data_IF_369814447703
#
_entry.id   IF_369814447703
#
_cell.length_a   1.000
_cell.length_b   1.000
_cell.length_c   1.000
_cell.angle_alpha   90.00
_cell.angle_beta   90.00
_cell.angle_gamma   90.00
#
_symmetry.space_group_name_H-M   'P 1'
#
loop_
_entity.id
_entity.type
_entity.pdbx_description
1 polymer ?
#
# COMPACT_ATOMS: atom_id res chain seq x y z
N UNK A 1 0.83 -10.85 4.48
CA UNK A 1 -0.04 -11.36 3.26
C UNK A 1 -0.30 -10.36 2.23
N UNK A 2 -0.88 -9.48 2.58
CA UNK A 2 -1.33 -7.93 1.54
C UNK A 2 -0.25 -8.09 0.48
N UNK A 3 0.94 -7.88 0.55
CA UNK A 3 1.98 -8.28 -1.02
C UNK A 3 1.92 -9.01 -1.65
N UNK A 4 1.87 -9.72 -1.19
CA UNK A 4 1.83 -11.13 -2.41
C UNK A 4 0.25 -10.97 -3.33
N UNK A 5 -0.60 -10.33 -3.12
CA UNK A 5 -1.95 -10.33 -3.49
C UNK A 5 -1.15 -9.06 -4.88
N UNK A 6 -0.39 -7.76 -4.04
CA UNK A 6 -0.04 -6.88 -4.86
C UNK A 6 0.96 -7.43 -5.62
N UNK A 7 1.96 -8.33 -5.47
CA UNK A 7 2.66 -8.50 -6.34
C UNK A 7 2.13 -9.97 -7.96
N UNK A 8 1.74 -10.07 -7.44
CA UNK A 8 0.12 -11.05 -8.00
C UNK A 8 -0.07 -10.13 -9.27
N UNK A 9 -1.52 -9.20 -8.91
CA UNK A 9 -1.70 -8.40 -9.84
C UNK A 9 -0.61 -7.33 -10.54
N UNK A 10 0.41 -7.01 -9.82
CA UNK A 10 1.81 -6.37 -10.73
C UNK A 10 1.83 -7.67 -11.69
N UNK A 11 2.56 -8.15 -11.59
CA UNK A 11 2.85 -9.73 -12.37
C UNK A 11 1.94 -9.56 -13.47
N UNK A 12 0.84 -10.01 -13.46
CA UNK A 12 -0.62 -9.98 -14.59
C UNK A 12 0.00 -8.98 -15.54
N UNK A 13 -0.64 -8.12 -14.51
CA UNK A 13 -0.20 -6.54 -15.61
C UNK A 13 0.85 -6.34 -16.32
N UNK A 14 1.98 -6.11 -15.63
CA UNK A 14 3.25 -6.29 -16.21
C UNK A 14 3.50 -7.28 -17.48
N UNK A 15 3.19 -8.80 -17.43
CA UNK A 15 2.95 -9.76 -18.79
C UNK A 15 1.71 -9.24 -19.71
N UNK A 16 0.43 -8.78 -19.34
CA UNK A 16 -0.37 -8.28 -20.09
C UNK A 16 0.28 -6.93 -21.31
N UNK A 17 1.09 -6.02 -20.75
CA UNK A 17 1.72 -4.82 -21.40
C UNK A 17 2.79 -5.41 -21.99
N UNK A 18 3.87 -6.19 -21.53
CA UNK A 18 4.76 -7.20 -22.77
C UNK A 18 4.23 -7.91 -23.86
N UNK A 19 3.31 -7.77 -23.72
CA UNK A 19 2.60 -8.58 -24.72
C UNK A 19 1.47 -7.71 -25.71
N UNK A 20 1.70 -6.00 -26.03
CA UNK A 20 1.24 -5.24 -26.32
C UNK A 20 2.34 -4.72 -27.66
N UNK A 21 1.45 -4.76 -28.79
CA UNK A 21 1.78 -4.45 -30.12
C UNK A 21 2.94 -3.14 -29.91
N UNK A 22 2.94 -2.61 -29.23
CA UNK A 22 4.22 -1.10 -29.00
C UNK A 22 5.06 -1.58 -28.66
N UNK A 23 5.05 -2.74 -27.73
CA UNK A 23 6.58 -3.30 -27.11
C UNK A 23 7.09 -4.06 -27.94
N UNK A 24 6.19 -4.96 -28.95
CA UNK A 24 6.85 -6.40 -29.92
C UNK A 24 7.62 -5.24 -30.85
N UNK A 25 6.62 -3.78 -31.22
CA UNK A 25 7.45 -3.03 -32.08
C UNK A 25 8.97 -2.64 -31.37
N UNK A 26 8.92 -1.84 -30.07
CA UNK A 26 10.26 -2.05 -29.15
C UNK A 26 11.12 -2.91 -29.92
N UNK A 27 11.09 -3.93 -29.06
CA UNK A 27 11.57 -5.24 -28.85
C UNK A 27 12.24 -5.20 -30.80
N UNK A 28 11.21 -5.35 -31.52
CA UNK A 28 11.71 -5.59 -32.96
C UNK A 28 12.76 -4.18 -33.54
N UNK A 29 12.30 -3.08 -32.63
CA UNK A 29 13.42 -2.01 -33.47
C UNK A 29 14.77 -2.51 -32.36
N UNK A 30 15.47 -3.21 -31.34
CA UNK A 30 16.40 -3.38 -30.99
C UNK A 30 16.37 -2.69 -29.57
N UNK A 31 15.38 -2.25 -28.80
CA UNK A 31 15.31 -1.86 -27.94
C UNK A 31 15.37 -2.86 -26.70
N UNK A 32 16.50 -2.53 -25.95
CA UNK A 32 16.65 -3.60 -24.59
C UNK A 32 15.82 -3.85 -23.68
N UNK A 33 15.78 -4.96 -22.77
CA UNK A 33 14.77 -5.29 -21.98
C UNK A 33 14.29 -4.12 -20.82
N UNK A 34 15.96 -3.37 -20.63
CA UNK A 34 15.68 -2.69 -19.43
C UNK A 34 15.07 -1.16 -19.90
N UNK A 35 15.47 -0.85 -21.18
CA UNK A 35 14.85 -0.11 -22.40
C UNK A 35 12.95 0.16 -21.90
N UNK A 36 12.59 -1.18 -22.17
CA UNK A 36 11.16 -1.42 -22.18
C UNK A 36 10.60 -1.67 -21.14
N UNK A 37 11.40 -2.11 -19.98
CA UNK A 37 10.99 -2.16 -18.80
C UNK A 37 10.56 -0.68 -18.02
N UNK A 38 11.80 0.23 -18.34
CA UNK A 38 11.56 1.71 -17.53
C UNK A 38 10.80 2.44 -18.41
N UNK A 39 10.59 2.80 -19.90
CA UNK A 39 10.01 3.29 -20.63
C UNK A 39 8.65 2.74 -21.18
N UNK A 40 8.02 1.71 -21.02
CA UNK A 40 6.81 0.95 -21.38
C UNK A 40 6.06 0.20 -20.15
N UNK A 41 6.98 -0.60 -19.11
CA UNK A 41 6.48 -1.36 -18.37
C UNK A 41 6.10 -0.26 -17.26
N UNK A 42 6.88 -0.18 -16.32
CA UNK A 42 6.67 0.72 -15.01
C UNK A 42 5.83 2.28 -15.53
N UNK A 43 5.79 2.98 -16.41
CA UNK A 43 5.29 4.30 -16.31
C UNK A 43 3.35 3.71 -16.29
N UNK A 44 2.93 2.44 -17.10
CA UNK A 44 2.09 1.71 -17.69
C UNK A 44 1.62 1.22 -16.35
N UNK A 45 2.20 0.64 -15.43
CA UNK A 45 1.82 -0.10 -14.09
C UNK A 45 1.31 1.27 -12.86
N UNK A 46 1.99 2.28 -12.83
CA UNK A 46 1.97 3.04 -11.81
C UNK A 46 0.84 3.47 -11.75
N UNK A 47 0.16 3.83 -12.69
CA UNK A 47 -1.30 3.85 -12.63
C UNK A 47 -2.72 2.73 -11.79
N UNK A 48 -2.60 1.74 -11.97
CA UNK A 48 -3.19 0.22 -11.36
C UNK A 48 -2.40 0.40 -9.67
N UNK A 49 -0.84 0.77 -9.98
CA UNK A 49 -0.15 0.31 -8.04
C UNK A 49 -1.07 1.39 -7.31
N UNK A 50 -1.19 2.70 -7.91
CA UNK A 50 -1.77 3.63 -7.16
C UNK A 50 -3.21 3.61 -6.70
N UNK A 51 -3.96 2.97 -7.89
CA UNK A 51 -5.04 2.76 -7.21
C UNK A 51 -5.26 1.55 -6.48
N UNK A 52 -4.66 0.41 -6.80
CA UNK A 52 -4.57 -0.65 -5.61
C UNK A 52 -3.57 -0.13 -4.20
N UNK A 53 -3.04 0.78 -3.75
CA UNK A 53 -2.11 1.45 -3.03
C UNK A 53 -2.91 2.42 -2.24
N UNK A 54 -4.14 3.02 -2.73
CA UNK A 54 -5.02 3.64 -2.15
C UNK A 54 -6.27 2.72 -1.39
N UNK A 55 -6.44 1.59 -1.77
CA UNK A 55 -7.62 0.71 -1.45
C UNK A 55 -6.81 0.37 -0.22
N UNK A 56 -5.40 -0.48 -0.36
CA UNK A 56 -4.59 -1.18 0.90
C UNK A 56 -4.25 -0.60 1.66
N UNK A 57 -4.53 0.75 1.83
CA UNK A 57 -3.63 1.96 2.94
C UNK A 57 -4.65 1.88 4.04
N UNK A 58 -6.20 1.80 3.94
CA UNK A 58 -7.49 1.87 5.15
C UNK A 58 -7.14 0.33 5.72
N UNK A 59 -6.65 -0.47 5.14
CA UNK A 59 -6.88 -1.67 5.42
C UNK A 59 -5.56 -1.97 6.56
N UNK A 60 -4.60 -1.59 5.78
CA UNK A 60 -3.25 -1.70 6.90
C UNK A 60 -3.50 -0.70 8.02
N UNK A 61 -4.00 0.66 8.02
CA UNK A 61 -4.21 1.51 9.05
C UNK A 61 -4.95 0.69 10.05
N UNK A 62 -6.01 0.68 9.43
CA UNK A 62 -6.69 -0.86 10.73
C UNK A 62 -6.47 -1.58 11.20
N UNK A 63 -5.77 -2.63 10.64
CA UNK A 63 -4.81 -3.69 11.19
C UNK A 63 -3.55 -3.29 12.46
N UNK A 64 -2.72 -2.17 11.72
CA UNK A 64 -1.82 -1.26 12.46
C UNK A 64 -2.15 -0.96 13.97
N UNK A 65 -3.65 -0.46 13.64
CA UNK A 65 -4.04 0.31 15.04
C UNK A 65 -4.65 -0.76 15.83
N UNK A 66 -5.64 -1.89 15.23
CA UNK A 66 -5.81 -2.90 15.62
C UNK A 66 -4.75 -3.71 16.69
N UNK A 67 -3.93 -3.88 15.69
CA UNK A 67 -2.07 -4.67 17.14
C UNK A 67 -1.69 -3.59 17.96
N UNK A 68 -1.86 -2.62 17.76
CA UNK A 68 -1.67 -1.31 18.48
C UNK A 68 -2.45 -1.18 19.72
N UNK A 69 -3.39 -1.26 19.18
CA UNK A 69 -4.35 -1.25 20.59
C UNK A 69 -4.46 -2.59 21.12
N UNK A 70 -3.90 -3.80 20.97
CA UNK A 70 -3.44 -4.91 21.64
C UNK A 70 -2.18 -4.84 22.39
N UNK A 71 -1.34 -3.76 22.24
CA UNK A 71 0.08 -3.51 22.69
C UNK A 71 1.23 -4.56 21.86
N UNK A 72 0.54 -4.96 20.40
CA UNK A 72 1.62 -5.49 19.71
C UNK A 72 2.09 -4.56 18.87
N UNK A 73 1.67 -3.39 18.85
CA UNK A 73 2.30 -2.05 17.89
C UNK A 73 3.22 -1.56 18.53
N UNK A 74 3.98 -0.94 17.33
CA UNK A 74 4.89 0.38 17.89
C UNK A 74 5.25 0.38 19.43
N UNK A 75 5.90 0.44 20.01
CA UNK A 75 6.77 0.54 21.68
C UNK A 75 6.50 2.25 21.91
N UNK A 76 6.32 2.77 22.49
CA UNK A 76 7.13 4.34 22.98
C UNK A 76 8.64 4.11 22.72
N UNK A 77 9.00 5.60 22.26
CA UNK A 77 8.29 6.64 21.85
C UNK A 77 7.84 7.27 20.97
N UNK A 78 7.31 6.29 20.02
CA UNK A 78 6.32 6.38 18.65
C UNK A 78 5.45 6.31 19.07
N UNK A 79 4.56 7.33 18.65
CA UNK A 79 3.19 7.36 18.56
C UNK A 79 2.41 6.72 17.53
N UNK A 80 1.20 5.84 17.86
CA UNK A 80 -0.03 5.54 16.59
C UNK A 80 -0.93 5.31 16.91
N UNK A 81 -2.09 5.39 15.91
CA UNK A 81 -3.54 5.38 15.85
C UNK A 81 -3.85 4.78 16.84
N UNK A 82 -3.28 3.43 16.95
CA UNK A 82 -3.97 2.63 17.39
C UNK A 82 -3.49 2.86 19.34
N UNK A 83 -2.15 3.40 19.46
CA UNK A 83 -2.21 3.52 20.85
C UNK A 83 -2.97 5.17 21.34
N UNK A 84 -3.11 5.70 20.65
CA UNK A 84 -3.73 6.83 20.84
C UNK A 84 -5.55 6.69 21.39
N UNK A 85 -6.25 5.77 20.62
CA UNK A 85 -7.52 5.19 20.43
C UNK A 85 -7.09 4.43 22.33
N UNK A 86 -5.91 3.35 22.49
CA UNK A 86 -5.95 2.61 23.74
C UNK A 86 -6.07 3.61 25.44
N UNK A 87 -5.80 4.75 24.80
CA UNK A 87 -5.11 6.01 25.76
C UNK A 87 -6.74 6.83 25.98
N UNK A 88 -7.30 7.13 24.93
CA UNK A 88 -8.53 7.46 25.11
C UNK A 88 -9.73 6.64 25.59
N UNK A 89 -10.11 5.32 25.06
CA UNK A 89 -10.89 4.38 25.87
C UNK A 89 -10.44 4.50 27.20
N UNK A 90 -9.29 3.99 27.80
CA UNK A 90 -9.18 4.06 29.27
C UNK A 90 -9.38 5.33 29.82
N UNK A 91 -9.02 6.62 29.71
CA UNK A 91 -9.56 8.21 30.19
C UNK A 91 -11.16 8.17 29.87
N UNK A 92 -11.97 7.50 29.07
CA UNK A 92 -13.23 7.91 28.57
C UNK A 92 -13.96 8.04 30.03
N UNK A 93 -13.74 7.28 31.23
CA UNK A 93 -14.21 7.41 32.19
C UNK A 93 -14.31 8.66 33.13
N UNK A 94 -13.06 9.13 32.81
CA UNK A 94 -12.39 10.21 33.89
C UNK A 94 -12.47 11.36 32.80
N UNK A 95 -12.13 11.42 31.69
CA UNK A 95 -11.71 12.86 31.07
C UNK A 95 -12.19 13.00 29.79
N UNK A 96 -14.10 12.53 30.14
CA UNK A 96 -15.13 12.95 29.16
C UNK A 96 -15.06 14.06 28.16
N UNK A 97 -14.78 15.00 28.58
CA UNK A 97 -14.66 16.68 28.05
C UNK A 97 -13.70 16.25 27.08
N UNK A 98 -12.65 15.36 26.95
CA UNK A 98 -11.98 15.13 25.57
C UNK A 98 -12.43 14.65 24.55
N UNK A 99 -14.07 14.37 24.69
CA UNK A 99 -14.81 14.01 23.58
C UNK A 99 -15.50 15.24 22.77
N UNK A 100 -15.48 16.10 23.41
CA UNK A 100 -16.27 17.07 23.38
C UNK A 100 -15.14 18.44 22.76
N UNK A 101 -14.16 18.39 22.94
CA UNK A 101 -13.30 19.33 22.66
C UNK A 101 -12.01 19.07 21.63
#
# INVERSE_FOLDING_TARGET
>A
VLWLDMARIVRGQALSIRRQEYVQAAEAMGVGQRGILMRHVIPNLLGPVVIYMTLLVPQVIILESFLSFLGLGIQEPMTSWGVLISVGAKNIGTANWLLLF
#
